data_IF_877363028339
#
_entry.id   IF_877363028339
#
_cell.length_a   1.000
_cell.length_b   1.000
_cell.length_c   1.000
_cell.angle_alpha   90.00
_cell.angle_beta   90.00
_cell.angle_gamma   90.00
#
_symmetry.space_group_name_H-M   'P 1'
#
loop_
_entity.id
_entity.type
_entity.pdbx_description
1 polymer ?
#
# COMPACT_ATOMS: atom_id res chain seq x y z
N UNK A 1 9.75 -27.22 0.78
CA UNK A 1 9.62 -26.05 1.17
C UNK A 1 8.84 -25.90 2.26
N UNK A 2 9.23 -24.82 3.22
CA UNK A 2 8.25 -24.27 3.96
C UNK A 2 6.81 -23.30 3.20
N UNK A 3 5.65 -23.82 3.89
CA UNK A 3 4.55 -22.99 3.09
C UNK A 3 4.52 -21.43 3.82
N UNK A 4 4.49 -20.69 2.55
CA UNK A 4 5.17 -19.04 2.87
C UNK A 4 3.44 -18.81 3.77
N UNK A 5 3.55 -17.94 5.12
CA UNK A 5 2.72 -17.72 5.81
C UNK A 5 2.87 -16.22 6.06
N UNK A 6 2.17 -15.32 6.49
CA UNK A 6 2.03 -13.52 7.10
C UNK A 6 3.38 -13.69 7.42
N UNK A 7 3.44 -14.08 8.83
CA UNK A 7 4.72 -13.77 9.39
C UNK A 7 6.24 -14.01 8.67
N UNK A 8 6.18 -15.43 7.96
CA UNK A 8 7.41 -15.64 7.17
C UNK A 8 7.17 -14.64 6.12
N UNK A 9 6.50 -14.02 5.26
CA UNK A 9 6.49 -13.18 4.54
C UNK A 9 7.11 -12.02 4.98
N UNK A 10 6.83 -11.26 5.68
CA UNK A 10 7.48 -10.15 6.44
C UNK A 10 9.21 -10.14 7.33
N UNK A 11 9.17 -11.79 7.51
CA UNK A 11 10.82 -11.71 7.63
C UNK A 11 11.10 -11.79 6.70
N UNK A 12 10.94 -12.60 5.58
CA UNK A 12 11.52 -12.63 4.64
C UNK A 12 11.66 -11.09 4.06
N UNK A 13 10.39 -10.34 3.60
CA UNK A 13 11.08 -8.61 3.10
C UNK A 13 12.13 -8.43 4.06
N UNK A 14 12.35 -8.21 5.18
CA UNK A 14 13.48 -7.75 5.92
C UNK A 14 14.36 -8.33 5.85
N UNK A 15 14.51 -9.79 5.43
CA UNK A 15 15.77 -10.29 4.80
C UNK A 15 16.23 -9.61 3.55
N UNK A 16 15.05 -10.20 2.50
CA UNK A 16 15.15 -9.55 0.97
C UNK A 16 15.56 -8.16 1.16
N UNK A 17 15.54 -7.10 1.74
CA UNK A 17 15.89 -5.90 1.79
C UNK A 17 17.41 -5.98 2.37
N UNK A 18 17.74 -6.71 3.19
CA UNK A 18 18.99 -6.36 3.52
C UNK A 18 20.23 -6.63 2.58
N UNK A 19 19.59 -8.20 1.83
CA UNK A 19 20.18 -8.61 0.92
C UNK A 19 20.36 -7.56 -0.21
N UNK A 20 19.04 -7.23 -0.72
CA UNK A 20 19.33 -6.23 -1.72
C UNK A 20 19.88 -4.92 -1.93
N UNK A 21 19.97 -4.05 -0.42
CA UNK A 21 20.76 -2.78 -0.14
C UNK A 21 22.25 -3.13 -0.13
N UNK A 22 22.73 -3.82 -0.57
CA UNK A 22 24.10 -4.29 -0.51
C UNK A 22 24.23 -4.54 -2.20
N UNK A 23 23.39 -5.06 -3.02
CA UNK A 23 23.94 -5.84 -4.10
C UNK A 23 24.09 -4.87 -5.20
N UNK A 24 25.13 -4.91 -6.00
CA UNK A 24 25.23 -3.79 -6.91
C UNK A 24 24.17 -4.71 -8.27
N UNK A 25 23.53 -3.46 -9.06
CA UNK A 25 22.42 -3.65 -9.75
C UNK A 25 22.67 -3.05 -11.30
N UNK A 26 23.80 -3.46 -12.19
CA UNK A 26 23.91 -3.17 -13.59
C UNK A 26 22.65 -2.80 -13.92
N UNK A 27 21.68 -3.69 -14.44
CA UNK A 27 20.08 -3.84 -15.27
C UNK A 27 19.50 -2.47 -14.98
N UNK A 28 20.05 -1.58 -13.69
CA UNK A 28 18.97 -0.42 -12.64
C UNK A 28 19.89 0.66 -13.05
N UNK A 29 20.96 0.79 -13.20
CA UNK A 29 22.33 1.99 -13.81
C UNK A 29 21.56 2.95 -14.54
N UNK A 30 21.54 4.28 -14.13
CA UNK A 30 20.93 5.46 -14.88
C UNK A 30 19.61 5.29 -15.54
N UNK A 31 18.90 4.01 -14.72
CA UNK A 31 17.12 3.52 -14.86
C UNK A 31 16.43 5.07 -13.99
N UNK A 32 15.78 5.80 -14.34
CA UNK A 32 14.48 7.06 -13.59
C UNK A 32 13.48 6.60 -13.60
N UNK A 33 12.94 5.58 -14.43
CA UNK A 33 11.79 4.55 -14.28
C UNK A 33 11.45 3.57 -13.17
N UNK A 34 10.43 4.74 -12.49
CA UNK A 34 10.29 3.81 -10.86
C UNK A 34 9.21 2.54 -11.35
N UNK A 35 8.69 2.40 -12.11
CA UNK A 35 7.80 1.10 -12.65
C UNK A 35 8.74 -0.10 -12.96
N UNK A 36 9.89 0.24 -14.02
CA UNK A 36 11.21 -0.91 -14.18
C UNK A 36 11.85 -0.91 -12.88
N UNK A 37 12.34 -0.32 -12.40
CA UNK A 37 12.66 -0.53 -10.70
C UNK A 37 11.38 -1.84 -9.49
N UNK A 38 10.56 -1.16 -9.76
CA UNK A 38 9.44 -1.97 -9.12
C UNK A 38 9.58 -3.50 -9.71
N UNK A 39 9.05 -3.54 -11.11
CA UNK A 39 9.32 -4.88 -11.82
C UNK A 39 10.46 -5.54 -11.34
N UNK A 40 11.79 -4.70 -11.39
CA UNK A 40 12.87 -5.79 -10.93
C UNK A 40 12.85 -5.80 -9.38
N UNK A 41 12.60 -5.09 -8.62
CA UNK A 41 12.20 -5.97 -7.11
C UNK A 41 11.10 -7.00 -6.83
N UNK A 42 10.32 -6.71 -7.55
CA UNK A 42 9.17 -7.71 -7.70
C UNK A 42 9.63 -9.03 -7.89
N UNK A 43 9.72 -9.11 -9.01
CA UNK A 43 11.20 -10.31 -9.80
C UNK A 43 11.76 -10.93 -8.94
N UNK A 44 12.74 -10.21 -8.44
CA UNK A 44 13.55 -10.52 -7.66
C UNK A 44 13.31 -11.13 -6.40
N UNK A 45 12.35 -10.10 -5.65
CA UNK A 45 11.43 -10.46 -4.35
C UNK A 45 11.13 -12.31 -4.54
N UNK A 46 9.92 -12.71 -5.67
CA UNK A 46 9.78 -13.46 -5.82
C UNK A 46 10.33 -14.75 -6.02
N UNK A 47 11.33 -14.59 -6.61
CA UNK A 47 12.75 -15.55 -6.85
C UNK A 47 13.45 -15.99 -5.19
N UNK A 48 13.74 -14.97 -4.60
CA UNK A 48 13.86 -14.96 -3.30
C UNK A 48 12.81 -16.01 -2.51
N UNK A 49 12.09 -15.61 -2.81
CA UNK A 49 10.83 -16.39 -2.10
C UNK A 49 10.08 -17.50 -2.38
N UNK A 50 10.55 -18.06 -4.27
CA UNK A 50 10.04 -19.24 -4.36
C UNK A 50 10.85 -20.23 -4.30
N UNK A 51 12.69 -20.10 -4.45
CA UNK A 51 13.78 -21.10 -3.50
C UNK A 51 13.66 -21.67 -2.23
N UNK A 52 12.99 -20.60 -1.07
CA UNK A 52 12.90 -20.95 -0.16
C UNK A 52 10.73 -21.47 0.47
N UNK A 53 9.85 -20.81 0.06
CA UNK A 53 8.36 -21.53 0.33
C UNK A 53 7.64 -21.48 -0.76
N UNK A 54 6.64 -22.78 -0.19
CA UNK A 54 5.62 -22.82 -1.16
C UNK A 54 4.59 -21.89 -0.79
N UNK A 55 4.38 -21.26 -2.19
CA UNK A 55 3.28 -20.60 -2.25
C UNK A 55 2.27 -19.82 -3.55
N UNK A 56 1.10 -19.84 -3.79
CA UNK A 56 0.65 -18.99 -5.32
C UNK A 56 0.93 -18.00 -5.57
N UNK A 57 1.51 -17.93 -6.36
CA UNK A 57 1.60 -16.25 -7.03
C UNK A 57 0.46 -15.38 -7.76
N UNK A 58 0.65 -14.68 -7.16
CA UNK A 58 -0.65 -13.69 -8.07
C UNK A 58 -0.41 -13.70 -9.18
N UNK A 59 -1.65 -13.71 -9.94
CA UNK A 59 -1.49 -12.91 -11.53
C UNK A 59 -2.15 -11.80 -11.97
N UNK A 60 -1.78 -10.90 -12.68
CA UNK A 60 -2.02 -9.51 -12.66
C UNK A 60 -3.86 -9.21 -13.18
N UNK A 61 -4.04 -10.35 -13.37
CA UNK A 61 -6.28 -10.39 -13.57
C UNK A 61 -6.16 -10.47 -11.83
N UNK A 62 -5.89 -10.85 -11.17
CA UNK A 62 -6.20 -10.40 -9.51
C UNK A 62 -6.11 -9.57 -9.01
N UNK A 63 -4.69 -8.86 -9.29
CA UNK A 63 -3.93 -7.76 -9.07
C UNK A 63 -3.82 -7.62 -7.56
N UNK A 64 -3.11 -8.23 -6.96
CA UNK A 64 -2.56 -9.25 -5.63
C UNK A 64 -1.56 -9.92 -5.80
N UNK A 65 -0.34 -9.42 -5.66
CA UNK A 65 0.40 -10.21 -5.69
C UNK A 65 0.75 -11.71 -4.94
N UNK A 66 0.21 -11.55 -3.73
CA UNK A 66 -0.01 -13.07 -2.41
C UNK A 66 -1.39 -12.97 -2.16
N UNK A 67 -2.15 -13.93 -3.10
CA UNK A 67 -3.86 -14.27 -2.93
C UNK A 67 -3.77 -15.14 -1.72
N UNK A 68 -3.29 -15.79 -1.46
CA UNK A 68 -3.43 -16.75 -0.65
C UNK A 68 -3.12 -16.27 0.69
N UNK A 69 -2.09 -14.81 0.80
CA UNK A 69 -2.00 -14.05 2.06
C UNK A 69 -3.04 -12.55 2.37
N UNK A 70 -3.73 -12.51 1.26
CA UNK A 70 -4.12 -11.43 0.64
C UNK A 70 -3.61 -10.21 0.80
N UNK A 71 -2.15 -10.33 0.54
CA UNK A 71 -1.14 -9.47 0.37
C UNK A 71 -0.87 -8.86 -1.10
N UNK A 72 -0.78 -7.39 -1.17
CA UNK A 72 -0.59 -6.92 -2.16
C UNK A 72 0.83 -6.13 -1.98
N UNK A 73 1.84 -6.38 -2.86
CA UNK A 73 3.23 -5.47 -2.83
C UNK A 73 3.24 -4.60 -3.71
N UNK A 74 4.29 -3.49 -3.57
CA UNK A 74 4.38 -1.65 -3.50
C UNK A 74 5.87 -1.89 -3.42
N UNK A 75 6.14 -1.61 -4.16
CA UNK A 75 7.72 -1.35 -4.34
C UNK A 75 7.57 0.51 -5.30
N UNK A 76 8.43 1.27 -4.04
CA UNK A 76 8.23 2.76 -4.50
C UNK A 76 9.44 3.70 -4.17
N UNK A 77 9.60 5.02 -4.78
CA UNK A 77 10.93 5.30 -4.71
C UNK A 77 10.36 6.45 -2.90
N UNK A 78 11.35 6.42 -2.36
CA UNK A 78 11.47 7.18 -1.12
C UNK A 78 11.08 8.90 -1.68
N UNK A 79 11.72 9.43 -2.68
CA UNK A 79 11.36 10.47 -3.22
C UNK A 79 9.99 10.96 -3.19
N UNK A 80 8.86 9.66 -4.05
CA UNK A 80 7.59 10.27 -4.18
C UNK A 80 6.87 8.97 -4.05
N UNK A 81 6.72 8.69 -2.74
CA UNK A 81 6.12 6.84 -2.01
C UNK A 81 4.66 6.99 -2.56
N UNK A 82 4.50 6.51 -3.98
CA UNK A 82 2.79 6.51 -4.52
C UNK A 82 2.93 5.08 -5.65
N UNK A 83 2.09 4.77 -5.46
CA UNK A 83 1.82 3.77 -7.02
C UNK A 83 0.12 4.27 -7.06
N UNK A 84 -0.35 3.54 -8.45
CA UNK A 84 -1.60 3.08 -9.12
C UNK A 84 -2.13 1.92 -8.24
N UNK A 85 -3.30 1.99 -8.27
CA UNK A 85 -4.35 0.38 -7.48
C UNK A 85 -5.64 0.80 -8.99
N UNK A 86 -6.18 -0.59 -9.20
CA UNK A 86 -7.52 -0.69 -9.59
C UNK A 86 -8.73 -0.05 -8.99
N UNK A 87 -8.99 0.64 -10.11
CA UNK A 87 -10.55 1.45 -9.35
C UNK A 87 -11.24 0.18 -9.21
N UNK A 88 -11.71 -0.46 -7.85
CA UNK A 88 -13.21 -1.39 -7.70
C UNK A 88 -14.45 -0.66 -7.21
N UNK A 89 -14.31 0.45 -6.42
CA UNK A 89 -15.47 0.81 -6.33
C UNK A 89 -15.10 2.43 -5.48
N UNK A 90 -15.68 3.66 -5.17
CA UNK A 90 -15.56 4.34 -3.91
C UNK A 90 -15.51 4.22 -3.08
N UNK A 91 -16.18 3.17 -2.35
CA UNK A 91 -16.47 2.71 -0.99
C UNK A 91 -14.92 2.24 -0.24
N UNK A 92 -13.74 1.64 -1.16
CA UNK A 92 -12.85 1.50 -0.67
C UNK A 92 -11.77 2.60 -0.34
N UNK A 93 -12.04 4.03 -0.37
CA UNK A 93 -11.78 5.17 0.13
C UNK A 93 -12.35 4.87 1.77
N UNK A 94 -13.12 4.57 2.16
CA UNK A 94 -13.93 4.41 3.42
C UNK A 94 -13.30 3.08 4.05
N UNK A 95 -13.31 2.08 3.39
CA UNK A 95 -13.42 0.90 4.21
C UNK A 95 -11.48 0.19 3.75
N UNK A 96 -11.25 0.89 3.19
CA UNK A 96 -9.66 0.37 2.66
C UNK A 96 -10.36 -0.75 1.23
N UNK A 97 -8.51 -1.31 0.90
CA UNK A 97 -8.93 -2.14 -0.45
C UNK A 97 -9.27 -3.43 -0.11
N UNK A 98 -9.80 -3.79 0.77
CA UNK A 98 -10.06 -5.50 1.33
C UNK A 98 -8.93 -6.28 1.30
N UNK A 99 -7.57 -5.72 1.58
CA UNK A 99 -6.30 -6.55 1.53
C UNK A 99 -5.11 -5.81 1.79
N UNK A 100 -4.28 -6.31 2.67
CA UNK A 100 -2.96 -5.86 3.25
C UNK A 100 -1.99 -5.53 2.13
N UNK A 101 -1.33 -4.52 2.45
CA UNK A 101 -0.38 -3.82 1.86
C UNK A 101 1.24 -4.16 2.35
N UNK A 102 2.21 -4.74 1.48
CA UNK A 102 3.76 -4.77 1.82
C UNK A 102 4.21 -3.55 0.94
N UNK A 103 4.86 -2.63 2.01
CA UNK A 103 5.27 -1.68 0.66
C UNK A 103 7.00 -1.46 1.23
N UNK A 104 7.76 -1.63 -0.11
CA UNK A 104 9.34 -1.57 -0.12
C UNK A 104 9.50 0.02 -0.88
N UNK A 105 9.76 0.98 0.37
CA UNK A 105 9.80 2.16 -0.29
C UNK A 105 12.06 2.24 -0.17
N UNK A 106 12.26 2.65 -1.19
CA UNK A 106 13.97 2.58 -1.76
C UNK A 106 14.23 4.20 -1.82
N UNK A 107 15.62 3.83 -1.44
CA UNK A 107 15.97 4.96 -2.78
C UNK A 107 17.15 4.45 -3.24
N UNK A 108 17.38 4.86 -4.80
CA UNK A 108 18.27 4.68 -5.69
C UNK A 108 19.63 5.44 -5.68
N UNK A 109 20.71 4.70 -5.85
CA UNK A 109 21.98 5.18 -6.01
C UNK A 109 22.73 4.76 -6.96
N UNK A 110 22.79 5.56 -8.12
CA UNK A 110 23.77 5.32 -9.26
C UNK A 110 25.25 5.21 -8.93
N UNK A 111 26.27 4.55 -9.24
CA UNK A 111 27.62 4.57 -8.98
C UNK A 111 27.83 4.69 -10.10
N UNK A 112 28.60 5.54 -10.77
CA UNK A 112 29.36 6.02 -12.08
C UNK A 112 30.48 5.22 -11.94
N UNK A 113 31.24 4.95 -11.08
CA UNK A 113 32.18 3.97 -11.38
C UNK A 113 32.40 2.90 -11.50
N UNK A 114 31.54 2.14 -10.78
CA UNK A 114 31.02 0.56 -11.51
C UNK A 114 30.23 0.39 -11.81
N UNK A 115 29.72 1.49 -13.35
CA UNK A 115 28.23 1.29 -13.94
C UNK A 115 27.11 0.52 -13.27
N UNK A 116 26.75 0.68 -11.67
CA UNK A 116 25.50 -0.15 -11.03
C UNK A 116 25.00 0.99 -10.54
N UNK A 117 23.72 0.53 -10.08
CA UNK A 117 22.43 0.81 -9.07
C UNK A 117 22.39 -0.50 -7.64
N UNK A 118 22.68 1.19 -6.77
CA UNK A 118 22.05 -0.09 -5.52
C UNK A 118 20.72 0.75 -4.62
N UNK A 119 19.54 -0.07 -4.16
CA UNK A 119 18.53 -0.07 -4.30
C UNK A 119 18.64 0.11 -2.60
N UNK A 120 18.73 1.54 -1.91
CA UNK A 120 19.01 1.23 -0.27
C UNK A 120 16.66 1.20 0.02
N UNK A 121 17.08 0.11 0.98
CA UNK A 121 15.75 -0.04 1.61
C UNK A 121 15.47 1.07 2.59
N UNK A 122 14.85 2.07 2.67
CA UNK A 122 14.29 2.69 3.54
C UNK A 122 13.55 2.22 4.63
N UNK A 123 12.55 1.74 3.64
CA UNK A 123 11.52 1.34 5.01
C UNK A 123 10.91 0.29 4.04
N UNK A 124 10.19 -0.73 5.08
CA UNK A 124 9.66 -1.75 4.28
C UNK A 124 8.26 -1.82 5.33
N UNK A 125 6.94 -1.54 5.24
CA UNK A 125 6.21 -1.26 5.90
C UNK A 125 4.79 -2.09 5.17
N UNK A 126 4.51 -2.78 6.60
CA UNK A 126 3.48 -4.28 6.56
C UNK A 126 2.15 -3.09 6.97
N UNK A 127 0.90 -2.95 5.90
CA UNK A 127 -0.21 -2.26 6.69
C UNK A 127 -1.34 -3.20 6.56
N UNK A 128 -2.24 -3.52 7.66
CA UNK A 128 -3.12 -4.95 7.45
C UNK A 128 -4.43 -3.89 6.86
N UNK A 129 -5.12 -4.56 6.29
CA UNK A 129 -6.47 -4.25 5.37
C UNK A 129 -7.34 -3.34 5.85
N UNK A 130 -7.42 -3.74 6.90
CA UNK A 130 -8.20 -2.53 8.07
C UNK A 130 -7.86 -0.96 8.18
N UNK A 131 -6.71 -1.28 7.83
CA UNK A 131 -5.85 0.22 7.86
C UNK A 131 -5.64 0.55 6.44
N UNK A 132 -6.26 0.22 5.09
CA UNK A 132 -5.84 0.44 4.43
C UNK A 132 -6.93 1.92 3.51
N UNK A 133 -7.80 2.22 4.27
CA UNK A 133 -8.62 3.13 3.78
C UNK A 133 -7.87 4.77 3.68
N UNK A 134 -8.82 5.94 3.15
CA UNK A 134 -8.07 6.99 3.03
C UNK A 134 -8.02 7.80 4.57
N UNK A 135 -6.98 7.98 4.98
CA UNK A 135 -7.38 8.94 6.42
C UNK A 135 -7.70 10.02 6.66
N UNK A 136 -7.71 11.00 5.48
CA UNK A 136 -8.97 12.07 5.88
C UNK A 136 -9.81 11.98 5.33
N UNK A 137 -10.75 11.33 4.83
CA UNK A 137 -11.90 10.47 4.26
C UNK A 137 -12.55 10.12 5.82
N UNK A 138 -11.93 8.64 5.88
CA UNK A 138 -12.22 8.05 7.43
C UNK A 138 -11.99 8.73 8.61
N UNK A 139 -11.50 9.71 8.86
CA UNK A 139 -10.91 10.69 9.90
C UNK A 139 -11.88 11.72 9.82
N UNK A 140 -12.82 12.19 8.73
CA UNK A 140 -13.44 13.23 8.52
C UNK A 140 -15.32 12.54 8.94
N UNK A 141 -15.29 11.50 8.24
CA UNK A 141 -16.81 10.64 8.72
C UNK A 141 -16.69 10.33 10.17
N UNK A 142 -15.70 9.61 10.88
CA UNK A 142 -15.78 9.89 12.11
C UNK A 142 -16.16 10.96 12.72
N UNK A 143 -15.22 12.22 12.99
CA UNK A 143 -15.66 13.56 13.16
C UNK A 143 -17.19 13.79 12.77
N UNK A 144 -17.68 13.74 11.73
CA UNK A 144 -18.87 14.00 11.73
C UNK A 144 -20.33 13.13 12.31
N UNK A 145 -19.78 11.73 12.29
CA UNK A 145 -20.43 10.69 13.27
C UNK A 145 -20.25 11.52 15.06
N UNK A 146 -19.21 11.53 15.53
CA UNK A 146 -18.49 12.08 16.34
C UNK A 146 -19.53 13.11 17.05
N UNK A 147 -20.27 14.59 15.97
CA UNK A 147 -20.67 15.55 15.91
C UNK A 147 -22.23 15.49 16.11
N UNK A 148 -22.67 13.75 16.17
CA UNK A 148 -24.27 13.44 15.68
C UNK A 148 -24.19 14.15 14.81
N UNK A 149 -23.71 14.16 13.50
CA UNK A 149 -24.35 14.44 12.26
C UNK A 149 -24.81 13.26 11.32
N UNK A 150 -25.85 14.01 10.71
CA UNK A 150 -26.71 12.57 9.74
C UNK A 150 -26.38 12.30 8.45
N UNK A 151 -27.41 11.59 8.10
CA UNK A 151 -27.32 10.89 6.30
C UNK A 151 -26.98 12.37 5.55
N UNK A 152 -27.27 13.36 5.43
CA UNK A 152 -27.07 14.43 4.84
C UNK A 152 -25.93 15.26 4.95
N UNK A 153 -25.02 15.38 6.36
CA UNK A 153 -23.88 15.23 6.42
C UNK A 153 -22.83 14.84 5.53
N UNK A 154 -23.20 13.70 5.98
CA UNK A 154 -22.37 12.62 5.28
C UNK A 154 -22.47 12.59 3.99
N UNK A 155 -23.58 13.00 3.23
CA UNK A 155 -23.80 12.89 1.31
C UNK A 155 -23.02 14.38 1.39
N UNK A 156 -23.00 15.35 1.69
CA UNK A 156 -22.31 16.61 1.91
C UNK A 156 -20.91 16.49 1.88
N UNK A 157 -20.46 15.60 2.68
CA UNK A 157 -18.95 15.28 2.99
C UNK A 157 -18.80 14.12 1.29
N UNK A 158 -18.68 13.23 1.45
CA UNK A 158 -18.73 12.38 -0.16
C UNK A 158 -19.11 13.60 -1.08
N UNK A 159 -19.94 14.32 -0.95
CA UNK A 159 -19.91 15.43 -2.80
C UNK A 159 -18.65 16.38 -2.57
N UNK A 160 -17.99 16.69 -1.40
CA UNK A 160 -16.89 17.89 -0.72
C UNK A 160 -15.66 17.47 -1.48
N UNK A 161 -15.77 15.87 -0.51
CA UNK A 161 -14.50 14.95 -1.52
C UNK A 161 -14.49 14.25 -2.59
N UNK A 162 -15.65 14.91 -3.29
CA UNK A 162 -15.71 14.57 -4.76
C UNK A 162 -15.66 12.95 -5.32
N UNK A 163 -16.49 11.79 -4.54
CA UNK A 163 -16.44 10.14 -4.38
C UNK A 163 -16.89 10.45 -6.52
N UNK A 164 -16.35 8.98 -6.77
CA UNK A 164 -17.22 9.20 -7.73
C UNK A 164 -17.90 8.30 -7.76
N UNK A 165 -18.60 8.53 -7.70
CA UNK A 165 -20.44 7.92 -7.29
C UNK A 165 -21.98 9.11 -7.75
N UNK A 166 -22.73 8.40 -8.21
CA UNK A 166 -23.70 8.84 -8.53
C UNK A 166 -24.63 8.97 -7.12
N UNK A 167 -25.52 9.58 -7.92
CA UNK A 167 -26.92 10.32 -6.08
C UNK A 167 -27.14 9.02 -5.43
N UNK A 168 -27.59 7.74 -6.24
CA UNK A 168 -27.96 6.21 -5.33
C UNK A 168 -26.69 5.68 -4.57
N UNK A 169 -25.64 5.73 -5.55
CA UNK A 169 -24.16 4.92 -4.65
C UNK A 169 -23.90 5.93 -3.39
N UNK A 170 -23.98 7.13 -3.46
CA UNK A 170 -23.70 8.18 -2.36
C UNK A 170 -24.72 7.62 -1.23
N UNK A 171 -25.67 7.95 -1.85
CA UNK A 171 -27.26 7.58 -0.51
C UNK A 171 -27.10 6.58 -0.08
N UNK A 172 -26.47 5.35 -0.19
CA UNK A 172 -26.32 3.44 -0.13
C UNK A 172 -24.94 3.77 1.02
N UNK A 173 -23.91 4.64 0.10
CA UNK A 173 -22.72 4.69 0.84
C UNK A 173 -22.88 5.26 2.31
N UNK A 174 -23.48 6.23 2.05
CA UNK A 174 -23.93 7.51 3.79
C UNK A 174 -24.44 6.69 4.58
N UNK A 175 -25.83 5.15 3.95
CA UNK A 175 -26.44 4.71 4.74
C UNK A 175 -25.44 3.96 5.46
N UNK A 176 -24.51 3.46 4.69
CA UNK A 176 -23.71 1.98 5.33
C UNK A 176 -22.60 2.74 6.12
N UNK A 177 -22.54 4.05 6.04
CA UNK A 177 -21.08 4.64 6.83
C UNK A 177 -21.76 5.30 8.48
N UNK A 178 -23.22 5.29 8.56
CA UNK A 178 -24.10 5.60 9.68
C UNK A 178 -24.02 4.41 10.46
N UNK A 179 -24.72 2.93 9.25
CA UNK A 179 -24.85 1.83 10.49
C UNK A 179 -23.40 1.33 11.03
N UNK A 180 -22.79 1.19 9.59
CA UNK A 180 -20.87 0.82 10.15
C UNK A 180 -20.08 1.78 9.90
N UNK A 181 -19.37 2.97 10.90
CA UNK A 181 -19.05 3.47 11.33
C UNK A 181 -17.28 2.56 10.88
N UNK A 182 -16.72 3.84 9.73
CA UNK A 182 -15.41 3.17 9.21
C UNK A 182 -14.16 2.80 10.20
N UNK A 183 -13.44 2.27 10.01
CA UNK A 183 -11.78 1.93 10.99
C UNK A 183 -11.03 3.05 10.23
N UNK A 184 -10.75 3.86 11.09
CA UNK A 184 -9.36 4.47 10.56
C UNK A 184 -8.51 4.28 9.77
N UNK A 185 -8.47 4.63 8.00
CA UNK A 185 -7.32 4.60 7.39
C UNK A 185 -6.18 5.54 7.60
N UNK A 186 -4.96 4.86 6.64
CA UNK A 186 -3.17 5.19 6.99
C UNK A 186 -3.41 5.78 5.23
N UNK A 187 -4.02 4.98 4.38
CA UNK A 187 -3.53 5.98 2.83
C UNK A 187 -3.84 7.54 2.83
N UNK A 188 -3.55 8.20 1.78
CA UNK A 188 -3.96 9.13 0.97
C UNK A 188 -4.35 8.29 -0.20
N UNK A 189 -5.54 8.46 -0.70
CA UNK A 189 -6.36 8.02 -2.42
C UNK A 189 -6.60 8.93 -2.35
N UNK A 190 -5.81 9.62 -3.85
CA UNK A 190 -6.25 10.34 -4.86
C UNK A 190 -7.41 9.85 -6.08
N UNK A 191 -7.95 10.53 -6.33
CA UNK A 191 -8.92 10.09 -7.39
C UNK A 191 -8.29 10.57 -8.74
N UNK A 192 -7.86 9.54 -9.35
CA UNK A 192 -7.84 9.33 -11.17
C UNK A 192 -8.18 8.33 -11.92
N UNK A 193 -7.65 8.36 -13.15
CA UNK A 193 -8.27 7.16 -13.49
C UNK A 193 -8.46 5.66 -13.21
N UNK A 194 -7.36 5.15 -12.18
CA UNK A 194 -7.33 4.29 -11.50
C UNK A 194 -6.75 5.25 -10.04
N UNK A 195 -6.80 4.55 -8.87
CA UNK A 195 -6.94 4.75 -7.79
C UNK A 195 -5.14 5.13 -7.10
N UNK A 196 -5.01 6.31 -7.23
CA UNK A 196 -3.32 6.45 -7.01
C UNK A 196 -2.98 6.70 -5.24
N UNK A 197 -2.52 5.73 -4.84
CA UNK A 197 -2.59 5.38 -3.30
C UNK A 197 -0.63 6.50 -2.94
N UNK A 198 -0.51 6.95 -1.94
CA UNK A 198 0.16 7.77 -1.58
C UNK A 198 0.70 7.05 -0.15
N UNK A 199 2.23 6.45 0.15
CA UNK A 199 2.51 5.94 1.51
C UNK A 199 3.47 6.87 2.16
N UNK A 200 3.18 8.58 2.37
CA UNK A 200 4.21 9.30 3.06
C UNK A 200 3.62 9.00 4.54
N UNK A 201 2.01 8.72 4.54
CA UNK A 201 1.67 8.43 6.22
C UNK A 201 1.96 7.10 7.04
N UNK A 202 2.06 6.22 6.20
CA UNK A 202 2.36 4.91 6.91
C UNK A 202 3.77 4.93 6.94
N UNK A 203 4.48 5.22 6.05
CA UNK A 203 6.22 5.52 6.37
C UNK A 203 5.80 5.95 7.88
N UNK A 204 5.46 7.29 7.59
CA UNK A 204 5.60 8.23 8.57
C UNK A 204 5.31 7.24 10.14
N UNK A 205 4.04 7.09 10.20
CA UNK A 205 3.22 5.99 11.50
C UNK A 205 4.02 5.52 12.06
N UNK A 206 4.86 4.40 10.74
CA UNK A 206 5.51 3.28 10.88
C UNK A 206 7.33 3.28 11.69
N UNK A 207 7.67 4.80 11.54
CA UNK A 207 9.03 5.02 12.13
C UNK A 207 8.67 6.05 13.57
N UNK A 208 7.73 6.52 13.54
CA UNK A 208 7.30 7.63 14.72
C UNK A 208 6.64 6.68 16.27
N UNK A 209 6.53 5.54 16.02
CA UNK A 209 5.85 4.78 17.16
C UNK A 209 5.18 3.35 16.72
N UNK A 210 4.45 2.69 17.49
CA UNK A 210 3.58 1.93 17.26
C UNK A 210 2.15 1.99 17.19
N UNK A 211 1.71 1.72 15.91
CA UNK A 211 0.48 2.10 15.41
C UNK A 211 -0.24 0.63 14.69
N UNK A 212 -1.39 0.28 15.46
CA UNK A 212 -2.05 -0.97 15.04
C UNK A 212 -2.61 -1.58 13.57
N UNK A 213 -1.98 -2.16 13.31
CA UNK A 213 -1.87 -2.78 12.07
C UNK A 213 -1.04 -2.03 10.87
N UNK A 214 -0.11 -1.11 11.46
CA UNK A 214 1.01 -0.44 10.82
C UNK A 214 2.23 -1.21 11.18
N UNK A 215 3.18 -1.72 10.72
CA UNK A 215 4.35 -2.62 10.90
C UNK A 215 5.34 -2.04 10.37
N UNK A 216 6.24 -1.43 10.81
CA UNK A 216 7.97 -1.14 9.78
C UNK A 216 8.98 -2.00 10.35
N UNK A 217 8.87 -2.95 9.12
CA UNK A 217 9.74 -4.09 9.46
C UNK A 217 11.30 -4.38 9.67
N UNK A 218 11.51 -3.21 9.18
CA UNK A 218 13.27 -2.49 9.46
C UNK A 218 13.65 -2.59 10.64
N UNK A 219 12.55 -2.00 11.70
CA UNK A 219 13.08 -1.58 13.15
C UNK A 219 12.80 -2.47 14.19
#
# INVERSE_FOLDING_TARGET
MELLTLESLKTAARNFCSELSVTQIHNLYGVTDGKAVGTYVESTFNQYLSSRYEYTLGSAALGIDFPGLEVDLKVTSIKQPQSSCPFRNASQKVYGLGYNLLIFAYEKIDDHSSLTANLKCQNVVFVTKERTGDYQTTYGIKEIIRRNGNKDDVIAFLEERNFPLDEIGRNALAERILQSPPEIGYLTISNALQWRLQYSRVIQVSTAGTTTGIENLLV
#
